data_IF_780311782827
#
_entry.id   IF_780311782827
#
_cell.length_a   1.000
_cell.length_b   1.000
_cell.length_c   1.000
_cell.angle_alpha   90.00
_cell.angle_beta   90.00
_cell.angle_gamma   90.00
#
_symmetry.space_group_name_H-M   'P 1'
#
loop_
_entity.id
_entity.type
_entity.pdbx_description
1 polymer ?
#
# COMPACT_ATOMS: atom_id res chain seq x y z
N UNK A 1 -19.12 -7.00 -2.31
CA UNK A 1 -17.93 -7.26 -2.75
C UNK A 1 -17.01 -6.89 -0.88
N UNK A 2 -16.05 -7.63 -0.33
CA UNK A 2 -15.30 -7.49 1.04
C UNK A 2 -14.51 -6.20 0.31
N UNK A 3 -14.34 -5.23 1.21
CA UNK A 3 -13.39 -3.86 0.53
C UNK A 3 -11.42 -4.50 0.77
N UNK A 4 -11.52 -5.65 1.46
CA UNK A 4 -10.20 -5.89 2.00
C UNK A 4 -10.74 -7.82 1.25
N UNK A 5 -9.33 -7.52 -0.03
CA UNK A 5 -9.26 -9.15 -0.60
C UNK A 5 -7.95 -9.54 -0.90
N UNK A 6 -7.47 -10.33 -0.12
CA UNK A 6 -6.13 -10.87 -0.30
C UNK A 6 -5.71 -12.39 -0.16
N UNK A 7 -5.78 -12.68 -1.01
CA UNK A 7 -5.98 -14.11 -1.22
C UNK A 7 -4.60 -15.36 -0.56
N UNK A 8 -3.49 -14.92 0.06
CA UNK A 8 -2.97 -15.59 1.04
C UNK A 8 -3.32 -15.15 2.43
N UNK A 9 -3.93 -13.99 2.93
CA UNK A 9 -4.54 -13.83 3.72
C UNK A 9 -5.78 -14.90 4.01
N UNK A 10 -6.72 -15.05 3.19
CA UNK A 10 -7.71 -15.46 2.85
C UNK A 10 -7.09 -17.15 3.20
N UNK A 11 -6.50 -17.61 2.15
CA UNK A 11 -5.75 -19.06 2.55
C UNK A 11 -5.95 -19.51 3.64
N UNK A 12 -4.78 -18.37 4.59
CA UNK A 12 -4.22 -18.98 5.85
C UNK A 12 -5.47 -18.91 6.79
N UNK A 13 -6.28 -17.97 6.65
CA UNK A 13 -8.05 -18.16 7.56
C UNK A 13 -8.88 -19.17 7.47
N UNK A 14 -8.72 -20.03 6.17
CA UNK A 14 -9.70 -20.87 5.79
C UNK A 14 -8.90 -22.02 5.89
N UNK A 15 -7.81 -22.26 5.97
CA UNK A 15 -7.08 -23.49 6.36
C UNK A 15 -7.06 -23.54 8.14
N UNK A 16 -6.95 -22.06 9.35
CA UNK A 16 -7.29 -22.18 10.68
C UNK A 16 -8.82 -22.37 10.93
N UNK A 17 -9.83 -22.01 9.76
CA UNK A 17 -11.06 -22.73 10.35
C UNK A 17 -11.52 -23.73 9.17
N UNK A 18 -11.02 -24.39 8.84
CA UNK A 18 -11.31 -25.99 8.64
C UNK A 18 -12.24 -27.29 9.18
N UNK A 19 -13.32 -27.11 8.74
CA UNK A 19 -13.87 -28.14 10.05
C UNK A 19 -13.27 -29.32 9.77
N UNK A 20 -13.53 -30.19 11.22
CA UNK A 20 -12.71 -31.51 11.99
C UNK A 20 -13.41 -32.52 11.30
N UNK A 21 -12.15 -32.33 10.28
CA UNK A 21 -12.78 -33.92 9.30
C UNK A 21 -12.00 -34.85 10.64
N UNK A 22 -13.50 -35.70 11.16
CA UNK A 22 -12.92 -36.97 12.11
C UNK A 22 -12.15 -38.27 11.33
N UNK A 23 -12.48 -38.38 9.60
CA UNK A 23 -11.70 -39.08 9.38
C UNK A 23 -10.46 -39.06 8.98
N UNK A 24 -9.98 -38.05 8.71
CA UNK A 24 -8.77 -37.68 8.07
C UNK A 24 -7.83 -37.44 9.09
N UNK A 25 -7.69 -37.10 10.01
CA UNK A 25 -7.09 -37.22 11.01
C UNK A 25 -5.70 -35.86 11.31
N UNK A 26 -5.84 -35.26 10.47
CA UNK A 26 -4.93 -33.48 9.98
C UNK A 26 -5.84 -32.78 10.97
N UNK A 27 -6.16 -32.35 11.87
CA UNK A 27 -6.31 -31.20 12.47
C UNK A 27 -4.61 -30.09 12.39
N UNK A 28 -4.57 -29.41 11.84
CA UNK A 28 -3.09 -28.05 11.64
C UNK A 28 -3.87 -27.22 12.96
N UNK A 29 -3.27 -26.93 14.21
CA UNK A 29 -3.67 -26.15 14.83
C UNK A 29 -3.17 -24.61 14.43
N UNK A 30 -3.70 -23.37 14.70
CA UNK A 30 -3.39 -21.90 14.55
C UNK A 30 -1.71 -21.79 14.17
N UNK A 31 -1.02 -22.61 14.80
CA UNK A 31 0.46 -22.20 15.03
C UNK A 31 1.13 -23.07 13.74
N UNK A 32 0.66 -24.21 13.72
CA UNK A 32 0.71 -25.02 12.58
C UNK A 32 0.50 -24.85 11.26
N UNK A 33 -0.32 -24.22 10.73
CA UNK A 33 -0.94 -23.04 9.91
C UNK A 33 0.20 -21.85 9.64
N UNK A 34 0.46 -21.88 10.70
CA UNK A 34 1.53 -20.38 10.35
C UNK A 34 2.82 -20.61 9.95
N UNK A 35 3.37 -21.92 10.51
CA UNK A 35 4.59 -22.89 9.76
C UNK A 35 4.38 -23.05 8.50
N UNK A 36 3.55 -23.95 8.28
CA UNK A 36 3.41 -24.62 6.93
C UNK A 36 3.44 -23.27 5.91
N UNK A 37 2.26 -22.13 6.24
CA UNK A 37 2.91 -21.15 5.33
C UNK A 37 3.52 -20.46 5.24
N UNK A 38 5.33 -20.06 6.40
CA UNK A 38 5.77 -19.98 6.44
C UNK A 38 6.52 -20.87 4.85
N UNK A 39 6.96 -21.95 5.30
CA UNK A 39 7.95 -22.52 4.06
C UNK A 39 7.18 -22.62 2.94
N UNK A 40 5.95 -22.88 2.46
CA UNK A 40 4.94 -22.80 1.47
C UNK A 40 5.88 -21.04 0.46
N UNK A 41 5.64 -20.13 1.65
CA UNK A 41 6.36 -18.48 1.15
C UNK A 41 7.76 -18.62 1.07
N UNK A 42 8.94 -19.33 2.10
CA UNK A 42 10.06 -19.26 1.89
C UNK A 42 10.45 -20.33 0.05
N UNK A 43 9.75 -21.81 0.27
CA UNK A 43 9.57 -22.53 -0.90
C UNK A 43 9.15 -21.61 -2.49
N UNK A 44 8.21 -20.72 -2.09
CA UNK A 44 7.76 -20.19 -3.60
C UNK A 44 8.83 -19.05 -3.60
N UNK A 45 9.73 -18.18 -2.68
CA UNK A 45 10.94 -17.20 -2.91
C UNK A 45 12.06 -18.04 -4.08
N UNK A 46 11.75 -19.44 -3.33
CA UNK A 46 12.94 -20.40 -4.04
C UNK A 46 12.60 -20.42 -5.50
N UNK A 47 11.64 -21.27 -5.91
CA UNK A 47 11.03 -21.66 -6.62
C UNK A 47 9.54 -21.44 -7.38
N UNK A 48 9.35 -20.47 -7.83
CA UNK A 48 7.93 -19.15 -7.79
C UNK A 48 7.00 -20.59 -8.60
N UNK A 49 7.38 -21.20 -9.54
CA UNK A 49 7.11 -21.86 -10.86
C UNK A 49 6.42 -23.07 -10.09
N UNK A 50 7.28 -23.84 -9.33
CA UNK A 50 7.18 -25.19 -8.89
C UNK A 50 6.07 -25.45 -7.70
N UNK A 51 6.42 -24.29 -6.55
CA UNK A 51 6.20 -24.17 -5.48
C UNK A 51 4.60 -24.30 -4.97
N UNK A 52 4.69 -25.27 -3.59
CA UNK A 52 2.99 -25.70 -3.07
C UNK A 52 1.79 -24.21 -3.18
N UNK A 53 2.70 -23.01 -2.51
CA UNK A 53 2.17 -22.04 -3.00
C UNK A 53 1.34 -21.18 -3.90
N UNK A 54 1.81 -22.19 -5.16
CA UNK A 54 1.36 -21.57 -6.31
C UNK A 54 -0.30 -22.63 -6.95
N UNK A 55 0.52 -23.66 -6.24
CA UNK A 55 -0.87 -24.44 -6.14
C UNK A 55 -2.19 -23.86 -5.54
N UNK A 56 -2.18 -23.81 -4.65
CA UNK A 56 -3.41 -22.87 -3.87
C UNK A 56 -3.61 -21.28 -4.12
N UNK A 57 -2.91 -20.56 -4.86
CA UNK A 57 -2.89 -19.41 -5.12
C UNK A 57 -2.51 -19.25 -6.67
N UNK A 58 -3.16 -19.87 -7.51
CA UNK A 58 -2.82 -20.06 -8.99
C UNK A 58 -1.93 -18.52 -9.85
N UNK A 59 -2.56 -17.80 -8.82
CA UNK A 59 -2.66 -15.90 -9.19
C UNK A 59 -1.25 -15.34 -8.36
N UNK A 60 -0.69 -16.29 -7.43
CA UNK A 60 -0.16 -15.80 -6.73
C UNK A 60 1.54 -14.90 -7.47
N UNK A 61 1.66 -14.11 -7.15
CA UNK A 61 3.07 -13.10 -7.86
C UNK A 61 4.43 -13.34 -7.14
N UNK A 62 5.25 -12.67 -8.04
CA UNK A 62 6.49 -13.44 -7.26
C UNK A 62 6.62 -12.60 -5.71
N UNK A 63 7.15 -13.88 -4.86
CA UNK A 63 7.66 -12.97 -3.65
C UNK A 63 9.18 -12.71 -3.57
N UNK A 64 10.01 -11.80 -2.91
CA UNK A 64 10.91 -11.11 -3.06
C UNK A 64 12.25 -11.96 -2.26
N UNK A 65 11.38 -12.09 -0.68
CA UNK A 65 12.22 -12.52 -0.08
C UNK A 65 11.70 -13.72 0.62
N UNK A 66 12.75 -14.12 1.60
CA UNK A 66 12.09 -15.74 2.66
C UNK A 66 11.46 -14.34 3.45
N UNK A 67 10.35 -15.13 4.56
CA UNK A 67 9.88 -14.35 5.56
C UNK A 67 10.59 -15.35 7.44
N UNK A 68 11.04 -14.62 8.36
CA UNK A 68 10.74 -15.44 9.45
C UNK A 68 8.92 -15.03 10.03
N UNK A 69 8.29 -15.55 9.14
CA UNK A 69 6.57 -15.85 9.81
C UNK A 69 6.13 -16.26 11.33
N UNK A 70 6.98 -17.38 11.81
CA UNK A 70 6.80 -18.02 13.30
C UNK A 70 7.19 -17.09 14.37
N UNK A 71 8.36 -16.19 14.09
CA UNK A 71 8.86 -14.93 15.09
C UNK A 71 7.76 -13.70 14.96
N UNK A 72 7.09 -13.83 14.20
CA UNK A 72 6.13 -12.52 14.05
C UNK A 72 5.14 -13.14 14.31
N UNK A 73 4.46 -14.12 14.51
CA UNK A 73 3.44 -14.77 15.03
C UNK A 73 3.97 -14.77 16.40
N UNK A 74 4.64 -14.99 17.14
CA UNK A 74 5.23 -15.25 18.36
C UNK A 74 5.13 -13.58 19.11
N UNK A 75 5.50 -12.69 18.36
CA UNK A 75 5.87 -11.02 18.85
C UNK A 75 4.35 -10.43 18.52
N UNK A 76 3.65 -10.75 17.97
CA UNK A 76 2.13 -10.12 17.81
C UNK A 76 1.20 -11.10 19.18
N UNK A 77 1.54 -12.44 18.91
CA UNK A 77 0.74 -13.37 20.36
C UNK A 77 0.92 -12.85 21.85
N UNK A 78 2.61 -12.22 21.87
CA UNK A 78 3.10 -11.92 23.58
C UNK A 78 2.18 -10.71 23.37
N UNK A 79 1.84 -9.96 22.66
CA UNK A 79 1.02 -8.67 22.80
C UNK A 79 -0.69 -9.08 22.59
N UNK A 80 -1.49 -9.27 21.83
CA UNK A 80 -2.70 -9.30 21.55
C UNK A 80 -2.84 -10.95 22.02
N UNK A 81 -2.24 -12.31 22.77
CA UNK A 81 -2.89 -13.34 23.24
C UNK A 81 -3.68 -14.42 22.21
N UNK A 82 -3.65 -13.62 20.99
CA UNK A 82 -4.64 -13.92 19.99
C UNK A 82 -4.39 -15.86 19.53
N UNK A 83 -3.91 -16.47 20.35
CA UNK A 83 -3.47 -18.04 20.27
C UNK A 83 -4.29 -18.61 21.45
N UNK A 84 -4.97 -17.44 22.82
CA UNK A 84 -5.68 -18.20 23.75
C UNK A 84 -7.51 -18.18 23.05
N UNK A 85 -7.47 -17.53 22.32
CA UNK A 85 -8.82 -17.38 21.94
C UNK A 85 -9.49 -18.46 21.75
N UNK A 86 -10.87 -18.81 22.26
CA UNK A 86 -11.42 -20.27 22.08
C UNK A 86 -12.27 -19.89 21.58
N UNK A 87 -12.93 -19.10 20.88
CA UNK A 87 -14.46 -18.89 19.92
C UNK A 87 -14.12 -17.97 18.95
N UNK A 88 -13.26 -17.20 18.70
CA UNK A 88 -12.42 -16.38 17.76
C UNK A 88 -11.27 -16.60 17.44
N UNK A 89 -11.28 -17.40 16.07
CA UNK A 89 -10.19 -17.34 15.57
C UNK A 89 -9.33 -15.84 14.48
N UNK A 90 -8.36 -15.96 14.38
CA UNK A 90 -7.98 -14.62 13.75
C UNK A 90 -8.54 -13.96 13.06
N UNK A 91 -8.40 -13.25 12.75
CA UNK A 91 -9.30 -11.77 11.96
C UNK A 91 -8.21 -11.92 10.93
N UNK A 92 -9.08 -11.35 9.64
CA UNK A 92 -8.42 -10.48 8.64
C UNK A 92 -7.15 -9.65 8.94
N UNK A 93 -7.13 -8.96 10.14
CA UNK A 93 -6.60 -7.98 10.47
C UNK A 93 -5.09 -8.24 11.33
N UNK A 94 -5.15 -9.34 12.15
CA UNK A 94 -4.51 -10.33 12.44
C UNK A 94 -3.53 -11.05 11.96
N UNK A 95 -4.03 -11.66 10.53
CA UNK A 95 -3.44 -12.36 10.01
C UNK A 95 -2.65 -11.32 9.11
N UNK A 96 -3.15 -10.14 8.36
CA UNK A 96 -2.16 -8.87 7.67
C UNK A 96 -1.40 -8.35 8.46
N UNK A 97 -1.41 -7.82 10.26
CA UNK A 97 -0.41 -7.54 10.75
C UNK A 97 0.69 -8.17 10.81
N UNK A 98 0.59 -9.88 11.41
CA UNK A 98 1.33 -10.91 11.04
C UNK A 98 2.59 -10.86 10.04
N UNK A 99 1.86 -10.53 9.50
CA UNK A 99 2.41 -10.73 7.19
C UNK A 99 3.48 -9.60 7.53
N UNK A 100 2.89 -8.54 7.88
CA UNK A 100 3.09 -6.71 7.72
C UNK A 100 4.43 -7.12 8.94
N UNK A 101 4.43 -7.46 10.37
CA UNK A 101 5.91 -7.56 10.82
C UNK A 101 6.40 -8.90 10.61
N UNK A 102 6.49 -9.95 9.79
CA UNK A 102 7.71 -10.73 9.61
C UNK A 102 8.38 -10.08 7.97
N UNK A 103 7.25 -9.35 7.25
CA UNK A 103 8.19 -8.89 6.38
C UNK A 103 9.37 -7.51 6.85
N UNK A 104 9.11 -6.25 7.65
CA UNK A 104 9.67 -5.61 8.06
C UNK A 104 10.46 -6.34 8.76
N UNK A 105 10.41 -7.45 9.62
CA UNK A 105 11.28 -8.10 11.39
C UNK A 105 12.58 -8.24 9.94
N UNK A 106 11.91 -9.31 8.89
CA UNK A 106 12.92 -9.57 8.50
C UNK A 106 14.11 -8.33 7.88
N UNK A 107 13.85 -7.58 7.06
CA UNK A 107 14.60 -6.54 6.75
C UNK A 107 15.09 -6.09 7.76
N UNK A 108 15.16 -5.84 9.25
CA UNK A 108 15.45 -5.55 10.37
C UNK A 108 16.53 -6.44 10.90
N UNK A 109 16.06 -7.63 10.86
CA UNK A 109 17.43 -8.83 11.42
C UNK A 109 18.20 -8.84 10.39
N UNK A 110 17.78 -8.58 8.80
CA UNK A 110 19.28 -8.36 8.10
C UNK A 110 19.85 -7.44 8.11
N UNK A 111 19.60 -5.97 8.78
CA UNK A 111 20.27 -4.65 8.73
C UNK A 111 20.59 -5.16 10.64
N UNK A 112 20.96 -5.74 11.41
CA UNK A 112 20.95 -5.87 12.96
C UNK A 112 22.01 -7.23 13.18
N UNK A 113 21.55 -8.55 12.34
CA UNK A 113 23.16 -9.37 12.05
C UNK A 113 24.21 -8.87 11.38
N UNK A 114 23.82 -7.74 10.16
CA UNK A 114 24.74 -6.72 9.80
C UNK A 114 25.64 -5.74 10.71
N UNK A 115 24.85 -4.85 11.48
CA UNK A 115 25.68 -4.17 12.72
C UNK A 115 26.43 -5.06 13.85
N UNK A 116 25.86 -6.80 13.51
CA UNK A 116 27.00 -7.40 15.01
C UNK A 116 28.20 -8.09 14.19
N UNK A 117 28.05 -8.42 12.83
CA UNK A 117 29.01 -8.71 11.70
C UNK A 117 30.08 -7.40 11.41
N UNK A 118 29.93 -6.17 11.89
CA UNK A 118 30.38 -5.40 11.04
C UNK A 118 31.68 -4.88 11.69
N UNK A 119 31.98 -5.18 13.33
CA UNK A 119 33.42 -5.65 13.87
C UNK A 119 34.63 -5.98 12.79
N UNK A 120 33.95 -6.75 11.87
CA UNK A 120 34.91 -7.75 10.87
C UNK A 120 35.04 -7.70 8.87
N UNK A 121 33.58 -7.42 8.48
CA UNK A 121 33.27 -7.89 6.91
C UNK A 121 31.83 -7.14 6.52
N UNK A 122 32.14 -6.27 5.73
CA UNK A 122 31.64 -5.15 4.82
C UNK A 122 31.03 -5.99 3.53
N UNK A 123 29.82 -6.89 4.03
CA UNK A 123 28.84 -6.85 3.28
C UNK A 123 28.03 -8.08 4.28
N UNK A 124 26.77 -7.68 4.52
CA UNK A 124 25.44 -7.79 3.99
C UNK A 124 24.29 -6.97 4.30
N UNK A 125 24.06 -5.47 4.09
CA UNK A 125 22.97 -4.38 4.21
C UNK A 125 23.01 -3.45 3.64
N UNK A 126 22.25 -4.05 1.74
CA UNK A 126 22.48 -2.89 1.06
C UNK A 126 21.42 -3.24 0.83
N UNK A 127 20.35 -3.71 0.96
CA UNK A 127 19.14 -3.93 -0.08
C UNK A 127 17.50 -3.45 -0.42
N UNK A 128 17.35 -2.63 0.60
CA UNK A 128 16.59 -1.59 0.87
C UNK A 128 16.97 -0.47 0.16
N UNK A 129 16.59 0.58 -0.72
CA UNK A 129 16.93 1.84 -1.46
C UNK A 129 15.99 3.09 -1.46
N UNK A 130 14.60 2.08 -1.17
CA UNK A 130 13.79 2.74 -1.89
C UNK A 130 12.45 2.40 -1.06
N UNK A 131 11.58 3.40 -0.35
CA UNK A 131 10.54 3.28 0.15
C UNK A 131 9.14 4.18 -0.32
N UNK A 132 8.50 3.58 -0.88
CA UNK A 132 7.21 3.89 -1.83
C UNK A 132 6.10 4.32 -0.51
N UNK A 133 5.56 5.18 -0.79
CA UNK A 133 3.78 5.55 -0.11
C UNK A 133 3.06 5.82 -0.91
N UNK A 134 1.92 5.40 -0.77
CA UNK A 134 0.59 5.56 -1.54
C UNK A 134 0.30 7.01 -0.84
N UNK A 135 -0.09 7.96 -1.55
CA UNK A 135 -0.35 8.98 -0.77
C UNK A 135 -1.64 9.30 -0.32
N UNK A 136 -2.69 8.67 -1.36
CA UNK A 136 -3.96 8.56 -1.24
C UNK A 136 -4.83 7.92 -0.43
N UNK A 137 -4.16 6.53 -0.29
CA UNK A 137 -4.22 5.98 1.15
C UNK A 137 -3.92 5.60 2.55
N UNK A 138 -2.38 6.24 2.49
CA UNK A 138 -1.73 6.12 3.43
C UNK A 138 -1.38 7.35 4.34
N UNK A 139 -1.24 8.90 3.28
CA UNK A 139 -0.64 9.99 3.74
C UNK A 139 -2.07 11.11 3.95
N UNK A 140 -2.85 10.91 3.01
CA UNK A 140 -4.00 11.56 2.64
C UNK A 140 -5.35 11.11 3.61
N UNK A 141 -5.18 11.20 4.82
CA UNK A 141 -6.83 10.57 5.72
C UNK A 141 -7.68 11.48 5.16
N UNK A 142 -7.70 11.92 4.40
CA UNK A 142 -9.42 12.61 4.13
C UNK A 142 -9.32 12.87 2.25
N UNK A 143 -8.33 12.58 1.59
CA UNK A 143 -7.93 13.12 0.04
C UNK A 143 -7.75 14.69 0.03
N UNK A 144 -7.45 15.12 0.92
CA UNK A 144 -6.94 16.49 1.26
C UNK A 144 -5.28 16.48 1.47
N UNK A 145 -4.49 16.63 2.48
CA UNK A 145 -3.42 17.58 2.55
C UNK A 145 -2.81 17.01 3.61
N UNK A 146 -0.99 17.02 4.33
CA UNK A 146 -0.38 16.66 4.56
C UNK A 146 -0.28 17.76 5.90
N UNK A 147 -0.89 17.75 7.41
CA UNK A 147 -0.59 18.19 8.33
C UNK A 147 0.86 18.32 8.86
N UNK A 148 1.78 19.19 8.90
CA UNK A 148 2.91 19.22 9.46
C UNK A 148 3.12 20.59 10.43
N UNK A 149 3.50 20.38 11.45
CA UNK A 149 3.99 21.91 11.87
C UNK A 149 6.01 22.20 11.38
N UNK A 150 5.84 23.25 10.87
CA UNK A 150 7.16 23.95 9.84
C UNK A 150 7.75 24.58 11.18
N UNK A 151 8.26 23.57 11.86
CA UNK A 151 9.30 23.95 13.36
C UNK A 151 10.81 24.22 12.38
N UNK A 152 10.57 26.16 12.11
CA UNK A 152 11.98 26.55 12.03
C UNK A 152 13.62 25.51 12.36
N UNK A 153 14.00 24.92 11.33
CA UNK A 153 15.57 24.43 12.00
C UNK A 153 16.51 25.40 11.86
N UNK A 154 15.92 26.68 10.58
CA UNK A 154 17.32 27.48 10.31
C UNK A 154 17.36 28.45 11.00
N UNK A 155 16.53 29.02 12.32
CA UNK A 155 16.64 30.43 12.42
C UNK A 155 16.02 30.05 14.20
N UNK A 156 16.19 30.20 15.34
CA UNK A 156 16.15 30.03 16.88
C UNK A 156 14.98 31.12 17.13
N UNK A 157 14.08 31.31 16.22
CA UNK A 157 13.03 31.77 16.46
C UNK A 157 12.22 31.60 16.66
N UNK A 158 12.06 31.77 18.14
CA UNK A 158 10.30 31.89 19.30
C UNK A 158 9.49 32.38 18.58
N UNK A 159 8.13 31.71 18.24
CA UNK A 159 6.70 32.56 17.96
C UNK A 159 6.64 32.81 16.58
N UNK A 160 6.08 32.12 15.53
CA UNK A 160 5.19 33.26 14.60
C UNK A 160 3.65 32.90 14.98
N UNK A 161 3.27 33.07 16.14
CA UNK A 161 2.05 33.30 16.28
C UNK A 161 1.24 34.08 15.74
N UNK A 162 0.29 34.09 14.63
CA UNK A 162 -0.70 34.88 13.59
C UNK A 162 -0.97 34.27 13.00
N UNK A 163 -0.92 32.95 12.39
CA UNK A 163 -2.34 32.05 11.74
C UNK A 163 -3.53 31.30 12.08
N UNK A 164 -4.47 32.44 12.34
CA UNK A 164 -5.48 31.60 13.46
C UNK A 164 -6.00 30.24 12.37
N UNK A 165 -5.71 29.23 13.06
CA UNK A 165 -6.70 27.84 12.16
C UNK A 165 -6.08 26.49 12.42
N UNK A 166 -4.62 26.30 12.56
CA UNK A 166 -3.94 25.35 12.64
C UNK A 166 -4.12 24.39 14.05
N UNK A 167 -5.06 23.67 13.96
CA UNK A 167 -5.85 22.61 15.07
C UNK A 167 -4.56 21.66 15.10
N UNK A 168 -4.06 21.73 16.60
CA UNK A 168 -2.88 20.67 16.88
C UNK A 168 -2.42 19.46 16.44
N UNK A 169 -1.02 19.01 16.19
CA UNK A 169 -0.34 17.94 16.04
C UNK A 169 0.23 17.31 14.52
N UNK A 170 1.35 17.37 14.50
CA UNK A 170 2.04 17.38 13.04
C UNK A 170 1.72 15.77 12.58
N UNK A 171 1.22 14.95 11.90
CA UNK A 171 1.31 13.84 11.31
C UNK A 171 2.59 12.70 11.92
N UNK A 172 2.32 11.95 12.61
CA UNK A 172 3.61 11.26 12.87
C UNK A 172 4.08 10.44 11.75
N UNK A 173 3.50 10.26 10.23
CA UNK A 173 4.00 9.68 9.21
C UNK A 173 5.33 11.23 8.44
N UNK A 174 4.83 12.33 8.86
CA UNK A 174 5.97 12.84 8.83
C UNK A 174 7.46 12.87 9.62
N UNK A 175 6.81 12.07 10.49
CA UNK A 175 8.41 11.66 11.33
C UNK A 175 8.72 10.53 10.86
N UNK A 176 8.19 9.75 10.36
CA UNK A 176 8.56 8.52 9.99
C UNK A 176 9.32 8.72 8.70
N UNK A 177 8.82 9.33 7.66
CA UNK A 177 9.54 10.22 6.40
C UNK A 177 10.63 10.68 6.28
N UNK A 178 10.93 11.59 7.68
CA UNK A 178 12.30 12.26 7.64
C UNK A 178 13.21 11.36 8.37
N UNK A 179 12.77 10.24 9.69
CA UNK A 179 13.58 9.06 9.37
C UNK A 179 13.87 8.30 8.30
N UNK A 180 13.07 7.81 7.87
CA UNK A 180 13.65 7.35 6.48
C UNK A 180 14.69 7.94 5.54
N UNK A 181 14.61 9.12 5.51
CA UNK A 181 15.79 10.00 4.32
C UNK A 181 17.10 10.18 5.34
N UNK A 182 16.94 10.37 7.04
CA UNK A 182 18.22 10.25 7.89
C UNK A 182 19.06 8.98 7.56
N UNK A 183 17.89 8.05 7.25
CA UNK A 183 18.64 6.89 6.97
C UNK A 183 19.63 6.70 5.83
N UNK A 184 19.47 7.38 4.63
CA UNK A 184 19.82 7.48 3.07
C UNK A 184 18.85 6.88 2.53
N UNK A 185 17.60 6.28 2.76
CA UNK A 185 16.72 6.06 1.69
C UNK A 185 15.84 7.13 0.93
N UNK A 186 15.71 6.29 -0.78
CA UNK A 186 14.86 7.21 -1.43
C UNK A 186 13.76 6.95 -0.31
N UNK A 187 12.44 8.21 -0.26
CA UNK A 187 11.33 8.04 0.05
C UNK A 187 10.75 8.63 -1.64
N UNK A 188 9.66 8.13 -1.96
CA UNK A 188 9.00 8.64 -2.90
C UNK A 188 7.42 8.55 -2.80
N UNK A 189 6.77 9.25 -3.23
CA UNK A 189 4.82 9.23 -2.86
C UNK A 189 4.68 9.25 -4.48
N UNK A 190 3.40 8.60 -4.74
CA UNK A 190 2.51 7.90 -5.24
C UNK A 190 0.95 8.29 -5.46
N UNK A 191 0.55 9.06 -6.00
CA UNK A 191 -0.83 9.81 -5.89
C UNK A 191 -1.83 9.74 -7.20
N UNK A 192 -2.54 9.13 -7.34
CA UNK A 192 -3.78 9.35 -8.60
C UNK A 192 -3.97 10.46 -8.98
N UNK A 193 -3.57 12.03 -8.23
CA UNK A 193 -3.77 12.74 -8.33
C UNK A 193 -3.04 13.38 -9.89
N UNK A 194 -3.47 14.13 -10.62
CA UNK A 194 -3.02 14.67 -11.85
C UNK A 194 -2.89 16.08 -12.26
N UNK A 195 -1.96 16.79 -11.96
CA UNK A 195 -1.58 18.02 -12.24
C UNK A 195 -0.96 18.42 -13.74
N UNK A 196 -0.71 18.21 -14.68
CA UNK A 196 0.51 18.29 -15.78
C UNK A 196 1.22 19.83 -15.83
N UNK A 197 2.37 19.68 -15.52
CA UNK A 197 3.06 20.69 -15.99
C UNK A 197 2.95 22.13 -14.44
N UNK A 198 2.41 21.56 -13.41
CA UNK A 198 1.78 22.40 -12.41
C UNK A 198 2.44 21.70 -10.79
N UNK A 199 3.46 21.59 -10.84
CA UNK A 199 4.46 20.89 -9.64
C UNK A 199 3.70 21.90 -8.20
N UNK A 200 3.23 23.08 -8.25
CA UNK A 200 3.20 23.65 -7.42
C UNK A 200 1.70 23.19 -6.72
N UNK A 201 0.68 22.74 -7.61
CA UNK A 201 -0.38 22.16 -6.82
C UNK A 201 -0.22 21.06 -6.08
N UNK A 202 0.62 19.58 -6.52
CA UNK A 202 1.81 18.97 -5.79
C UNK A 202 2.13 19.26 -4.37
N UNK A 203 3.19 20.78 -4.65
CA UNK A 203 3.78 21.15 -3.00
C UNK A 203 2.39 21.56 -1.98
N UNK A 204 1.16 22.16 -2.75
CA UNK A 204 0.34 22.46 -2.09
C UNK A 204 -0.19 21.00 -1.16
N UNK A 205 -0.61 20.05 -1.80
CA UNK A 205 -1.15 18.88 -0.86
C UNK A 205 0.15 18.69 0.18
N UNK A 206 1.48 18.91 -0.11
CA UNK A 206 2.62 18.46 0.74
C UNK A 206 2.27 19.43 1.67
N UNK A 207 1.90 20.60 1.47
CA UNK A 207 1.83 21.99 2.63
C UNK A 207 0.73 22.12 3.05
N UNK A 208 -0.25 21.63 2.87
CA UNK A 208 -1.60 21.60 3.73
C UNK A 208 -2.54 22.35 2.61
N UNK A 209 -2.26 22.91 1.78
CA UNK A 209 -3.42 23.81 0.78
C UNK A 209 -3.83 23.05 0.04
N UNK A 210 -5.42 23.08 0.04
CA UNK A 210 -5.96 22.46 -1.11
C UNK A 210 -6.24 22.99 -2.53
N UNK A 211 -6.10 22.35 -3.53
CA UNK A 211 -6.41 23.09 -4.60
C UNK A 211 -8.21 23.19 -5.47
N UNK A 212 -7.68 24.50 -6.06
CA UNK A 212 -8.95 25.26 -6.45
C UNK A 212 -8.66 24.79 -8.08
N UNK A 213 -9.82 24.28 -8.57
CA UNK A 213 -9.90 24.79 -10.41
C UNK A 213 -12.19 24.17 -10.88
N UNK A 214 -11.97 25.32 -11.44
CA UNK A 214 -13.63 24.93 -12.63
C UNK A 214 -13.51 24.32 -13.66
N UNK A 215 -13.91 23.86 -14.27
CA UNK A 215 -15.22 24.16 -15.48
C UNK A 215 -15.58 22.72 -16.24
N UNK A 216 -16.29 23.26 -16.84
CA UNK A 216 -17.88 22.27 -16.66
C UNK A 216 -18.27 21.42 -17.97
N UNK A 217 -18.85 20.72 -18.58
CA UNK A 217 -19.57 19.80 -19.19
C UNK A 217 -20.38 19.08 -18.52
N UNK A 218 -21.89 19.20 -18.87
CA UNK A 218 -22.85 18.17 -18.11
C UNK A 218 -22.75 16.78 -18.39
N UNK A 219 -23.07 16.11 -18.15
CA UNK A 219 -23.24 14.68 -18.49
C UNK A 219 -25.37 14.06 -18.16
N UNK A 220 -25.65 14.00 -19.39
CA UNK A 220 -27.41 13.42 -19.47
C UNK A 220 -27.55 12.04 -19.41
N UNK A 221 -26.62 11.46 -19.51
CA UNK A 221 -27.37 9.82 -19.08
C UNK A 221 -27.33 9.40 -18.21
N UNK A 222 -27.07 9.98 -17.02
CA UNK A 222 -27.03 9.84 -15.73
C UNK A 222 -28.02 10.60 -14.96
N UNK A 223 -29.55 10.28 -14.11
CA UNK A 223 -30.09 11.27 -13.95
C UNK A 223 -29.14 11.83 -12.24
N UNK A 224 -27.97 12.36 -12.36
CA UNK A 224 -27.46 12.33 -10.96
C UNK A 224 -26.68 13.90 -11.92
N UNK A 225 -26.44 14.94 -10.58
CA UNK A 225 -26.09 16.22 -11.01
C UNK A 225 -24.35 15.94 -11.04
N UNK A 226 -24.20 15.32 -12.41
CA UNK A 226 -22.07 15.31 -12.06
C UNK A 226 -22.01 15.69 -13.36
N UNK A 227 -20.33 16.52 -12.90
CA UNK A 227 -19.69 17.06 -14.16
C UNK A 227 -18.60 16.15 -14.95
N UNK A 228 -18.35 16.03 -16.01
CA UNK A 228 -16.70 15.79 -16.41
C UNK A 228 -16.02 16.38 -16.81
N UNK A 229 -14.52 16.01 -16.25
CA UNK A 229 -13.56 16.42 -16.31
C UNK A 229 -12.72 16.12 -16.91
N UNK A 230 -12.35 16.58 -17.86
CA UNK A 230 -11.22 15.59 -18.94
C UNK A 230 -9.98 16.30 -18.73
N UNK A 231 -8.94 15.41 -18.43
CA UNK A 231 -7.24 16.29 -18.72
C UNK A 231 -6.47 14.94 -19.85
N UNK A 232 -5.07 15.46 -20.00
CA UNK A 232 -4.41 15.26 -20.31
C UNK A 232 -4.32 13.41 -20.60
N UNK A 233 -4.10 12.68 -19.57
CA UNK A 233 -4.27 11.26 -19.34
C UNK A 233 -5.27 11.01 -18.41
N UNK A 234 -6.37 11.51 -18.28
CA UNK A 234 -7.54 11.00 -17.34
C UNK A 234 -8.90 12.00 -17.56
N UNK A 235 -10.10 11.07 -16.90
CA UNK A 235 -11.07 11.67 -16.97
C UNK A 235 -11.56 11.15 -15.95
N UNK A 236 -12.46 12.06 -15.47
CA UNK A 236 -13.61 12.06 -14.04
C UNK A 236 -14.69 12.62 -14.22
N UNK A 237 -15.83 12.01 -13.74
CA UNK A 237 -17.70 12.91 -13.02
C UNK A 237 -16.84 13.36 -12.11
N UNK A 238 -16.95 14.52 -11.67
CA UNK A 238 -16.93 14.85 -9.92
C UNK A 238 -18.28 15.38 -9.77
N UNK A 239 -18.75 15.67 -8.24
CA UNK A 239 -19.63 16.42 -7.78
C UNK A 239 -19.54 17.60 -7.82
N UNK A 240 -20.04 18.80 -8.44
CA UNK A 240 -20.44 20.01 -8.17
C UNK A 240 -21.40 20.75 -7.07
N UNK A 241 -22.06 19.59 -6.63
CA UNK A 241 -23.06 19.94 -5.46
C UNK A 241 -22.48 19.93 -4.38
N UNK A 242 -23.24 20.78 -2.88
CA UNK A 242 -22.67 19.99 -1.65
C UNK A 242 -23.23 18.73 -1.04
N UNK A 243 -24.43 17.89 -1.79
CA UNK A 243 -24.57 16.47 -1.81
C UNK A 243 -23.85 15.60 -2.26
N UNK A 244 -23.46 14.71 -1.06
CA UNK A 244 -22.80 13.67 -2.27
C UNK A 244 -23.41 12.80 -2.36
N UNK A 245 -22.73 12.13 -3.72
CA UNK A 245 -23.14 11.26 -4.29
C UNK A 245 -23.24 9.36 -3.44
N UNK A 246 -24.24 8.76 -4.07
CA UNK A 246 -24.76 8.04 -3.67
C UNK A 246 -23.69 6.76 -4.05
N UNK A 247 -22.66 5.90 -2.82
CA UNK A 247 -21.45 5.45 -3.10
C UNK A 247 -21.76 4.20 -4.35
N UNK A 248 -22.72 3.56 -3.99
CA UNK A 248 -23.43 2.28 -4.85
C UNK A 248 -23.36 2.76 -6.43
N UNK A 249 -23.68 4.16 -6.34
CA UNK A 249 -23.80 4.69 -8.21
C UNK A 249 -22.88 4.96 -8.43
N UNK A 250 -21.76 5.19 -8.00
CA UNK A 250 -20.40 5.37 -8.32
C UNK A 250 -19.61 4.09 -8.49
N UNK A 251 -19.83 3.16 -7.67
CA UNK A 251 -19.34 1.39 -7.36
C UNK A 251 -18.99 1.44 -8.88
N UNK A 252 -20.89 1.21 -9.31
CA UNK A 252 -21.57 0.75 -10.70
C UNK A 252 -20.67 1.30 -12.09
N UNK A 253 -20.92 2.74 -11.69
CA UNK A 253 -19.78 3.91 -12.63
C UNK A 253 -18.64 2.88 -12.96
N UNK A 254 -17.79 3.03 -11.78
CA UNK A 254 -16.74 2.30 -11.92
C UNK A 254 -16.37 1.20 -12.66
N UNK A 255 -17.10 0.24 -12.14
CA UNK A 255 -17.12 -1.09 -12.40
C UNK A 255 -17.36 -1.31 -14.04
N UNK A 256 -18.63 -0.47 -14.50
CA UNK A 256 -18.99 -0.14 -15.61
C UNK A 256 -17.82 0.08 -16.82
N UNK A 257 -16.88 1.19 -16.32
CA UNK A 257 -16.00 1.27 -16.74
C UNK A 257 -14.57 0.10 -16.78
N UNK A 258 -14.92 -0.16 -15.83
CA UNK A 258 -13.70 -1.37 -16.00
C UNK A 258 -13.81 -2.90 -16.64
N UNK A 259 -15.40 -2.69 -16.88
CA UNK A 259 -15.76 -3.84 -17.79
C UNK A 259 -15.79 -3.43 -19.47
N UNK A 260 -16.02 -2.20 -19.75
CA UNK A 260 -15.89 -1.93 -21.02
C UNK A 260 -14.14 -1.74 -21.54
N UNK A 261 -13.68 -1.29 -20.57
CA UNK A 261 -12.12 -1.37 -20.89
C UNK A 261 -11.42 -2.24 -20.64
N UNK A 262 -12.16 -3.64 -20.20
CA UNK A 262 -10.93 -4.92 -19.70
C UNK A 262 -10.72 -5.74 -20.44
N UNK A 263 -10.82 -5.36 -22.31
CA UNK A 263 -10.03 -5.85 -23.28
C UNK A 263 -8.85 -5.23 -23.69
N UNK A 264 -8.62 -4.02 -23.15
CA UNK A 264 -7.54 -2.90 -23.92
C UNK A 264 -6.29 -3.12 -23.27
N UNK A 265 -5.35 -3.34 -23.91
CA UNK A 265 -4.06 -3.22 -23.42
C UNK A 265 -3.23 -2.30 -23.21
N UNK A 266 -3.88 -0.87 -22.93
CA UNK A 266 -3.29 -0.01 -22.58
C UNK A 266 -3.90 0.17 -21.05
N UNK A 267 -2.27 0.24 -20.46
CA UNK A 267 -2.61 0.50 -18.96
C UNK A 267 -3.31 1.46 -18.47
N UNK A 268 -4.59 1.09 -17.24
CA UNK A 268 -5.39 1.92 -17.01
C UNK A 268 -5.92 1.82 -15.51
N UNK A 269 -6.73 2.81 -14.87
CA UNK A 269 -7.04 2.32 -13.51
C UNK A 269 -8.23 3.45 -13.91
N UNK A 270 -9.88 2.68 -13.11
CA UNK A 270 -11.33 3.15 -12.93
C UNK A 270 -11.55 2.75 -11.39
N UNK A 271 -11.35 4.03 -11.19
CA UNK A 271 -11.91 3.23 -9.36
C UNK A 271 -12.82 5.09 -9.01
N UNK A 272 -13.04 4.33 -7.90
CA UNK A 272 -14.59 4.88 -7.02
C UNK A 272 -13.56 5.79 -6.29
N UNK A 273 -13.42 7.28 -6.27
CA UNK A 273 -12.84 8.40 -5.44
C UNK A 273 -13.66 8.53 -4.01
N UNK A 274 -14.66 8.20 -3.59
CA UNK A 274 -15.62 8.57 -2.98
C UNK A 274 -16.80 9.12 -2.58
N UNK A 275 -16.53 10.19 -3.49
CA UNK A 275 -17.29 11.91 -4.46
C UNK A 275 -17.27 11.84 -6.05
N UNK A 276 -16.87 11.05 -6.85
CA UNK A 276 -16.04 11.41 -7.70
C UNK A 276 -15.74 10.52 -8.40
N UNK A 277 -15.93 9.63 -9.73
CA UNK A 277 -15.31 8.76 -10.47
C UNK A 277 -14.02 9.10 -11.77
N UNK A 278 -13.15 8.41 -11.36
CA UNK A 278 -11.90 8.34 -12.42
C UNK A 278 -11.35 7.18 -13.06
N UNK A 279 -10.75 7.79 -14.40
CA UNK A 279 -10.40 7.08 -15.12
C UNK A 279 -9.00 7.47 -15.58
N UNK A 280 -7.81 6.74 -15.03
CA UNK A 280 -6.57 7.31 -15.77
C UNK A 280 -5.95 6.17 -16.51
N UNK A 281 -4.82 6.73 -17.36
CA UNK A 281 -4.23 5.90 -18.45
C UNK A 281 -2.98 6.02 -17.35
N UNK A 282 -2.75 4.71 -17.04
CA UNK A 282 -1.60 4.35 -16.07
C UNK A 282 -1.62 3.29 -15.38
N UNK A 283 -1.13 3.36 -13.94
CA UNK A 283 -1.94 2.61 -12.79
C UNK A 283 -0.15 2.71 -11.92
N UNK A 284 -0.56 2.91 -10.21
CA UNK A 284 0.22 2.99 -9.73
C UNK A 284 1.51 2.03 -9.60
N UNK A 285 1.02 0.92 -9.75
CA UNK A 285 2.02 -0.39 -10.28
C UNK A 285 3.22 0.12 -11.26
N UNK A 286 2.66 1.05 -12.09
CA UNK A 286 3.82 1.17 -13.51
C UNK A 286 4.21 2.24 -12.95
N UNK A 287 4.06 3.57 -11.96
CA UNK A 287 4.61 4.36 -11.07
C UNK A 287 5.93 3.65 -10.47
N UNK A 288 5.38 2.81 -9.56
CA UNK A 288 6.29 2.29 -8.88
C UNK A 288 7.75 1.43 -9.81
N UNK A 289 7.09 0.56 -10.98
CA UNK A 289 7.93 0.06 -11.87
C UNK A 289 8.78 1.09 -12.53
N UNK A 290 8.45 2.00 -13.05
CA UNK A 290 9.03 3.33 -13.42
C UNK A 290 10.19 3.83 -12.27
N UNK A 291 9.99 4.40 -11.02
CA UNK A 291 10.60 4.75 -10.13
C UNK A 291 11.94 3.65 -9.26
N UNK A 292 11.76 1.81 -10.07
CA UNK A 292 12.29 1.23 -9.42
C UNK A 292 13.67 1.23 -10.68
N UNK A 293 12.80 1.47 -11.98
CA UNK A 293 13.74 1.45 -12.91
C UNK A 293 15.08 2.58 -13.06
N UNK A 294 14.22 3.80 -12.85
CA UNK A 294 14.83 5.32 -13.09
C UNK A 294 15.52 5.82 -11.88
N UNK A 295 15.18 5.67 -10.67
CA UNK A 295 15.78 6.52 -9.48
C UNK A 295 16.51 5.56 -8.93
N UNK A 296 16.42 4.47 -8.72
CA UNK A 296 17.17 3.41 -8.21
C UNK A 296 18.22 3.11 -8.66
N UNK A 297 18.62 3.48 -10.25
CA UNK A 297 20.04 3.78 -10.75
C UNK A 297 20.82 4.66 -10.03
N UNK A 298 19.75 5.85 -9.60
CA UNK A 298 21.04 7.05 -9.44
C UNK A 298 21.81 7.53 -8.15
N UNK A 299 21.05 6.31 -7.40
CA UNK A 299 21.42 6.00 -5.89
C UNK A 299 22.66 5.46 -5.52
N UNK A 300 23.42 4.45 -6.69
CA UNK A 300 24.57 4.34 -6.50
C UNK A 300 25.26 3.32 -7.39
N UNK A 301 26.51 3.29 -8.48
CA UNK A 301 27.84 2.50 -8.70
C UNK A 301 27.76 0.97 -8.68
N UNK A 302 26.76 0.18 -8.47
CA UNK A 302 26.45 -1.18 -8.38
C UNK A 302 25.52 -1.83 -9.19
N UNK A 303 25.83 -2.98 -9.96
CA UNK A 303 24.61 -3.80 -10.44
C UNK A 303 23.39 -4.33 -9.18
N UNK A 304 22.47 -3.45 -8.86
CA UNK A 304 21.57 -4.41 -7.77
C UNK A 304 20.74 -4.87 -8.28
N UNK A 305 20.09 -6.26 -7.99
CA UNK A 305 18.92 -6.85 -8.23
C UNK A 305 17.81 -5.96 -7.06
N UNK A 306 16.70 -6.13 -8.38
CA UNK A 306 15.40 -5.36 -7.17
C UNK A 306 14.70 -6.31 -6.29
N UNK A 307 14.73 -6.18 -5.58
CA UNK A 307 14.46 -6.28 -4.47
C UNK A 307 12.70 -6.07 -4.01
N UNK A 308 11.68 -6.00 -4.59
CA UNK A 308 10.36 -5.89 -4.21
C UNK A 308 9.65 -5.87 -2.57
N UNK A 309 9.53 -4.61 -1.91
CA UNK A 309 8.70 -5.46 -0.57
C UNK A 309 7.32 -4.43 -0.61
N UNK A 310 6.30 -4.97 -0.57
CA UNK A 310 4.97 -4.59 -0.84
C UNK A 310 4.40 -4.51 0.66
N UNK A 311 4.47 -3.60 1.43
CA UNK A 311 3.17 -3.89 2.42
C UNK A 311 1.74 -4.39 2.00
N UNK A 312 1.27 -5.14 2.66
CA UNK A 312 -0.32 -5.30 2.18
C UNK A 312 -1.28 -4.46 2.73
N UNK A 313 -1.20 -3.84 2.03
CA UNK A 313 -2.13 -2.45 2.09
C UNK A 313 -3.12 -2.07 0.80
N UNK A 314 -4.47 -2.23 1.06
CA UNK A 314 -5.38 -1.72 0.06
C UNK A 314 -5.78 -2.90 -1.23
N UNK A 315 -6.86 -3.29 -1.49
CA UNK A 315 -8.00 -4.27 -2.40
C UNK A 315 -7.90 -3.56 -3.64
N UNK A 316 -7.71 -2.25 -3.68
CA UNK A 316 -8.24 -1.85 -4.82
C UNK A 316 -7.60 -1.97 -6.25
N UNK A 317 -6.29 -2.77 -6.40
CA UNK A 317 -5.99 -2.88 -7.91
C UNK A 317 -5.49 -3.88 -8.47
N UNK A 318 -6.22 -4.96 -8.60
CA UNK A 318 -6.34 -6.32 -9.24
C UNK A 318 -6.71 -6.76 -10.44
N UNK A 319 -6.60 -5.58 -11.19
CA UNK A 319 -6.77 -5.91 -12.09
C UNK A 319 -5.80 -5.19 -13.75
N UNK A 320 -5.42 -6.27 -14.00
CA UNK A 320 -4.21 -5.81 -15.04
C UNK A 320 -3.03 -5.73 -14.89
N UNK A 321 -2.33 -6.45 -14.06
CA UNK A 321 -0.73 -6.87 -14.70
C UNK A 321 -0.64 -8.52 -15.02
#
# INVERSE_FOLDING_TARGET
>A
MLKEEDPLIELIREWIMAPIDESAGLQLSTLEVFALVEDMINEHVASPQGSRLKKYIPKVKRMFMRINLMDAVHAYDAVTHFSRRKRVPPTFKDVRHILNLATVWRMWMLLACFLMVFAQIRAIAPTLKLVTFDADDTIYADGGSIRYRLVCYICDCREVDSFRGWDSESSDMVTVIVELLKKGLVVSLVTAAGYPGEPQRYEARLRGVGPSSDSAKMVALLDMPAKILRKERAVGIYNPTDKRFVYENLEEIALTVQHVLRHTTIPHCAFNGGNDVWVDIGNKALGISALQHYVVRLVAGSKVRASIVRCLGGSKWEKNL
#
